data_IF_924559979315
#
_entry.id   IF_924559979315
#
_cell.length_a   1.000
_cell.length_b   1.000
_cell.length_c   1.000
_cell.angle_alpha   90.00
_cell.angle_beta   90.00
_cell.angle_gamma   90.00
#
_symmetry.space_group_name_H-M   'P 1'
#
loop_
_entity.id
_entity.type
_entity.pdbx_description
1 polymer ?
#
# COMPACT_ATOMS: atom_id res chain seq x y z
N UNK A 1 -2.20 6.51 11.18
CA UNK A 1 -3.21 7.09 10.82
C UNK A 1 -4.36 5.86 11.14
N UNK A 2 -5.71 5.90 10.85
CA UNK A 2 -6.44 4.64 11.70
C UNK A 2 -6.50 3.33 11.37
N UNK A 3 -6.55 3.70 9.60
CA UNK A 3 -7.04 2.65 8.59
C UNK A 3 -4.99 1.84 7.98
N UNK A 4 -4.25 2.80 8.98
CA UNK A 4 -2.72 2.49 7.83
C UNK A 4 -2.91 0.87 7.60
N UNK A 5 -2.56 0.25 9.06
CA UNK A 5 -2.33 -1.09 8.82
C UNK A 5 -3.18 -2.45 7.67
N UNK A 6 -4.39 -2.20 7.67
CA UNK A 6 -5.62 -3.01 7.13
C UNK A 6 -5.55 -2.62 5.77
N UNK A 7 -5.72 -0.92 5.39
CA UNK A 7 -5.40 -0.41 3.98
C UNK A 7 -3.80 -0.95 3.24
N UNK A 8 -2.57 -0.76 4.11
CA UNK A 8 -1.57 -1.09 3.47
C UNK A 8 -1.96 -2.70 2.95
N UNK A 9 -2.49 -3.51 4.03
CA UNK A 9 -2.65 -5.20 3.61
C UNK A 9 -3.90 -5.10 2.54
N UNK A 10 -4.52 -4.30 2.60
CA UNK A 10 -5.32 -4.58 1.24
C UNK A 10 -4.47 -4.04 -0.29
N UNK A 11 -3.79 -2.56 -0.13
CA UNK A 11 -2.65 -2.93 -1.38
C UNK A 11 -1.72 -4.40 -1.44
N UNK A 12 -1.33 -4.55 -0.50
CA UNK A 12 -0.56 -5.84 -0.72
C UNK A 12 -1.33 -6.85 -1.16
N UNK A 13 -2.39 -7.65 -0.50
CA UNK A 13 -3.18 -8.43 -1.55
C UNK A 13 -3.69 -7.99 -3.15
N UNK A 14 -3.83 -6.74 -3.15
CA UNK A 14 -3.52 -6.24 -4.85
C UNK A 14 -2.58 -6.36 -5.54
N UNK A 15 -1.71 -5.93 -5.10
CA UNK A 15 -0.43 -6.38 -5.46
C UNK A 15 -0.09 -7.84 -5.91
N UNK A 16 -0.66 -8.80 -5.05
CA UNK A 16 0.76 -10.27 -4.70
C UNK A 16 -0.93 -10.65 -5.99
N UNK A 17 -1.79 -10.65 -6.05
CA UNK A 17 -2.61 -11.04 -7.55
C UNK A 17 -2.25 -10.67 -8.93
N UNK A 18 -1.39 -9.24 -9.23
CA UNK A 18 -1.43 -9.12 -10.71
C UNK A 18 -0.09 -9.61 -11.36
N UNK A 19 -0.42 -9.53 -12.36
CA UNK A 19 0.60 -10.17 -13.54
C UNK A 19 2.11 -9.34 -13.80
N UNK A 20 2.76 -9.80 -13.73
CA UNK A 20 4.74 -9.33 -14.46
C UNK A 20 5.13 -9.28 -12.80
N UNK A 21 6.83 -8.68 -13.75
CA UNK A 21 7.30 -8.69 -11.93
C UNK A 21 6.87 -7.54 -10.98
N UNK A 22 6.95 -8.55 -10.17
CA UNK A 22 6.35 -7.43 -8.60
C UNK A 22 7.47 -6.93 -8.63
N UNK A 23 7.25 -5.42 -7.81
CA UNK A 23 8.60 -4.50 -7.22
C UNK A 23 7.86 -4.31 -6.18
N UNK A 24 8.50 -4.22 -4.99
CA UNK A 24 8.54 -3.59 -3.36
C UNK A 24 9.49 -2.54 -3.25
N UNK A 25 8.93 -1.40 -2.65
CA UNK A 25 10.42 -0.43 -2.52
C UNK A 25 10.49 -0.35 -0.94
N UNK A 26 11.19 0.28 -0.20
CA UNK A 26 12.01 0.21 0.97
C UNK A 26 11.17 0.55 1.75
N UNK A 27 10.69 0.33 2.86
CA UNK A 27 9.60 0.81 3.92
C UNK A 27 8.39 0.28 3.23
N UNK A 28 7.70 0.47 1.80
CA UNK A 28 6.38 -0.44 1.34
C UNK A 28 6.16 -1.65 2.45
N UNK A 29 7.07 -2.16 2.72
CA UNK A 29 7.17 -3.45 3.64
C UNK A 29 6.33 -3.26 4.53
N UNK A 30 6.65 -2.13 5.43
CA UNK A 30 5.93 -1.78 6.97
C UNK A 30 4.93 -0.66 7.02
N UNK A 31 4.27 -0.77 5.23
CA UNK A 31 3.22 0.68 5.71
C UNK A 31 3.51 1.60 5.73
N UNK A 32 4.75 2.24 5.54
CA UNK A 32 5.79 3.42 5.91
C UNK A 32 4.33 4.44 4.88
N UNK A 33 4.20 5.73 5.57
CA UNK A 33 3.20 6.85 5.12
C UNK A 33 3.87 8.01 4.62
N UNK A 34 3.46 9.08 4.12
CA UNK A 34 3.89 10.37 3.96
C UNK A 34 3.98 11.08 5.32
N UNK A 35 5.21 11.80 5.31
CA UNK A 35 5.69 12.91 6.37
C UNK A 35 4.47 13.79 6.28
N UNK A 36 4.08 14.80 7.68
CA UNK A 36 3.21 15.89 8.04
C UNK A 36 3.76 16.49 8.19
N UNK A 37 3.20 18.07 7.58
CA UNK A 37 3.34 19.39 8.21
C UNK A 37 4.60 19.94 8.54
N UNK A 38 5.23 19.21 7.17
CA UNK A 38 6.91 20.11 7.20
C UNK A 38 6.49 21.27 6.73
N UNK A 39 7.75 22.70 6.48
CA UNK A 39 7.43 23.57 6.20
C UNK A 39 8.76 23.40 4.46
N UNK A 40 8.63 23.92 2.96
CA UNK A 40 8.86 23.35 2.31
C UNK A 40 10.12 23.31 1.74
N UNK A 41 10.97 24.23 2.98
CA UNK A 41 12.75 24.71 3.29
C UNK A 41 12.79 23.42 3.53
N UNK A 42 12.59 22.46 4.20
CA UNK A 42 13.08 20.93 4.78
C UNK A 42 12.73 20.10 3.71
N UNK A 43 12.41 20.13 2.31
CA UNK A 43 12.45 19.05 1.55
C UNK A 43 13.58 19.25 0.52
N UNK A 44 14.69 18.18 0.58
CA UNK A 44 15.87 18.34 -0.14
C UNK A 44 15.41 18.15 -1.45
N UNK A 45 14.56 17.54 -2.36
CA UNK A 45 14.17 17.78 -3.53
C UNK A 45 14.71 18.46 -4.65
N UNK A 46 15.56 18.70 -5.61
CA UNK A 46 15.99 19.72 -6.58
C UNK A 46 14.42 19.84 -7.42
N UNK A 47 14.17 18.53 -7.73
CA UNK A 47 12.29 19.19 -8.28
C UNK A 47 11.82 20.07 -7.51
N UNK A 48 11.30 19.43 -6.07
CA UNK A 48 10.83 20.62 -5.16
C UNK A 48 11.42 22.20 -5.36
N UNK A 49 12.93 21.95 -4.96
CA UNK A 49 13.79 23.28 -4.89
C UNK A 49 13.31 24.48 -6.60
N UNK A 50 13.59 23.87 -7.53
CA UNK A 50 13.93 24.75 -9.07
C UNK A 50 12.44 24.80 -9.06
N UNK A 51 10.77 23.64 -9.05
CA UNK A 51 9.61 24.25 -9.28
C UNK A 51 9.46 25.23 -8.19
N UNK A 52 9.63 25.22 -6.81
CA UNK A 52 9.58 26.88 -6.15
C UNK A 52 10.04 27.89 -6.45
N UNK A 53 10.81 27.68 -7.31
CA UNK A 53 11.75 28.65 -7.95
C UNK A 53 11.35 29.55 -8.92
N UNK A 54 10.82 28.19 -9.61
CA UNK A 54 10.28 29.22 -10.93
C UNK A 54 8.51 29.68 -10.78
N UNK A 55 7.89 29.15 -9.80
CA UNK A 55 6.73 29.66 -8.92
C UNK A 55 6.62 31.11 -8.72
N UNK A 56 7.70 30.84 -8.00
CA UNK A 56 7.97 32.31 -7.11
C UNK A 56 8.40 33.34 -8.14
N UNK A 57 9.37 32.92 -9.12
CA UNK A 57 9.75 34.08 -10.21
C UNK A 57 8.60 34.47 -10.87
N UNK A 58 7.73 33.61 -11.73
CA UNK A 58 6.67 33.63 -12.63
C UNK A 58 5.36 34.27 -11.98
N UNK A 59 5.07 34.11 -10.82
CA UNK A 59 3.74 34.15 -10.33
C UNK A 59 4.01 35.10 -8.79
N UNK A 60 4.79 34.57 -8.17
CA UNK A 60 5.05 35.30 -7.17
C UNK A 60 5.12 34.48 -5.62
N UNK A 61 5.50 34.44 -4.88
CA UNK A 61 5.85 33.41 -3.56
C UNK A 61 4.32 33.99 -2.92
N UNK A 62 3.25 34.87 -2.72
CA UNK A 62 2.06 34.76 -2.35
C UNK A 62 1.17 34.28 -3.04
N UNK A 63 0.93 33.56 -4.18
CA UNK A 63 -0.16 33.54 -5.02
C UNK A 63 -0.28 32.30 -4.99
N UNK A 64 -1.63 31.98 -5.63
CA UNK A 64 -2.58 30.97 -5.71
C UNK A 64 -2.10 29.69 -6.61
N UNK A 65 -1.01 30.01 -7.47
CA UNK A 65 -0.03 29.01 -7.94
C UNK A 65 0.55 28.18 -6.80
N UNK A 66 1.42 29.32 -6.11
CA UNK A 66 2.30 28.59 -5.04
C UNK A 66 1.53 27.97 -3.53
N UNK A 67 0.48 28.61 -3.30
CA UNK A 67 -0.44 27.61 -2.16
C UNK A 67 -0.39 26.23 -2.86
N UNK A 68 -1.21 25.96 -4.49
CA UNK A 68 -1.48 24.60 -4.78
C UNK A 68 -0.15 23.97 -5.28
N UNK A 69 0.94 24.38 -5.52
CA UNK A 69 1.89 23.71 -5.27
C UNK A 69 2.39 23.35 -3.79
N UNK A 70 2.32 23.76 -3.04
CA UNK A 70 2.61 23.73 -1.07
C UNK A 70 1.55 22.58 -1.01
N UNK A 71 0.28 22.78 -1.03
CA UNK A 71 -0.47 21.78 -0.80
C UNK A 71 -0.42 20.28 -1.89
N UNK A 72 0.30 20.52 -3.20
CA UNK A 72 0.15 19.10 -3.74
C UNK A 72 1.76 18.63 -3.58
N UNK A 73 2.73 19.14 -3.04
CA UNK A 73 4.14 18.65 -2.53
C UNK A 73 3.69 17.72 -1.14
N UNK A 74 2.79 17.97 -0.54
CA UNK A 74 3.02 17.53 0.79
C UNK A 74 1.99 16.10 0.52
N UNK A 75 1.52 15.91 -0.53
CA UNK A 75 0.97 14.47 -1.12
C UNK A 75 1.93 13.79 -1.96
N UNK A 76 2.45 14.77 -3.08
CA UNK A 76 3.06 13.87 -4.35
C UNK A 76 4.98 13.85 -4.27
N UNK A 77 5.33 14.61 -3.69
CA UNK A 77 6.71 14.82 -3.49
C UNK A 77 7.36 13.29 -3.32
N UNK A 78 8.32 13.68 -4.44
CA UNK A 78 9.70 12.18 -4.13
C UNK A 78 9.99 12.48 -2.76
N UNK A 79 10.25 13.04 -1.80
CA UNK A 79 11.25 12.84 -0.78
C UNK A 79 10.19 11.76 0.67
N UNK A 80 9.03 11.91 0.02
CA UNK A 80 7.88 11.20 0.75
C UNK A 80 8.48 9.87 0.88
N UNK A 81 9.37 9.09 -0.22
CA UNK A 81 10.28 8.19 -0.54
C UNK A 81 11.44 7.83 0.30
N UNK A 82 12.17 9.14 0.25
CA UNK A 82 13.61 9.49 0.32
C UNK A 82 14.26 9.34 1.97
N UNK A 83 12.70 9.56 2.85
CA UNK A 83 13.50 9.53 4.35
C UNK A 83 13.80 8.72 4.64
N UNK A 84 14.94 8.02 5.60
CA UNK A 84 15.75 7.07 6.04
C UNK A 84 15.15 6.10 6.79
N UNK A 85 15.12 4.86 6.27
CA UNK A 85 14.81 3.81 6.41
C UNK A 85 14.38 3.58 8.06
N UNK A 86 13.38 3.41 8.77
CA UNK A 86 13.18 3.14 10.29
C UNK A 86 13.71 1.54 10.77
N UNK A 87 14.60 1.64 11.37
CA UNK A 87 14.96 0.40 11.59
C UNK A 87 14.49 -0.28 12.71
N UNK A 88 14.56 0.55 13.80
CA UNK A 88 14.34 0.44 15.39
C UNK A 88 13.23 1.49 16.12
N UNK A 89 12.43 2.22 16.96
CA UNK A 89 12.35 3.02 17.42
C UNK A 89 13.27 3.67 18.49
N UNK A 90 14.49 3.56 17.71
CA UNK A 90 15.01 4.25 18.86
C UNK A 90 15.58 5.82 18.09
N UNK A 91 15.39 6.88 19.12
CA UNK A 91 16.07 8.31 18.89
C UNK A 91 17.24 8.20 18.45
N UNK A 92 17.68 9.62 17.51
CA UNK A 92 16.92 10.17 16.66
C UNK A 92 16.68 9.75 15.46
N UNK A 93 17.33 7.94 15.39
CA UNK A 93 17.96 8.33 13.84
C UNK A 93 17.19 6.85 13.53
N UNK A 94 16.27 6.27 14.63
CA UNK A 94 15.58 5.11 14.25
C UNK A 94 16.28 3.80 13.88
N UNK A 95 17.31 3.91 14.09
CA UNK A 95 18.50 2.53 14.19
C UNK A 95 19.28 2.65 12.65
N UNK A 96 18.85 3.86 11.89
CA UNK A 96 19.40 4.47 10.14
C UNK A 96 20.89 4.28 10.46
N UNK A 97 21.27 5.40 12.02
CA UNK A 97 22.47 5.45 12.42
C UNK A 97 22.82 5.61 13.59
N UNK A 98 23.84 5.75 13.93
CA UNK A 98 24.11 5.58 15.54
C UNK A 98 23.58 7.18 15.84
N UNK A 99 23.02 7.36 17.34
CA UNK A 99 22.45 8.61 17.66
C UNK A 99 23.12 10.24 17.76
N UNK A 100 24.66 10.39 17.40
CA UNK A 100 25.28 11.17 16.96
C UNK A 100 25.34 11.26 15.68
N UNK A 101 25.09 10.76 14.65
CA UNK A 101 24.96 10.80 13.38
C UNK A 101 23.70 11.65 13.00
N UNK A 102 24.11 12.64 12.46
CA UNK A 102 23.09 13.81 11.38
C UNK A 102 22.81 12.85 9.74
N UNK A 103 21.73 12.37 9.70
CA UNK A 103 21.22 11.65 8.33
C UNK A 103 21.60 12.66 7.52
N UNK A 104 21.63 12.49 6.32
CA UNK A 104 21.85 13.27 5.10
C UNK A 104 20.66 13.85 4.92
N UNK A 105 19.57 13.16 5.41
CA UNK A 105 17.67 13.79 5.18
C UNK A 105 17.44 13.52 7.16
N UNK A 106 16.32 14.44 6.70
CA UNK A 106 15.27 14.28 8.12
C UNK A 106 14.68 12.92 7.95
N UNK A 107 14.46 12.27 9.36
CA UNK A 107 13.58 11.06 9.68
C UNK A 107 11.65 11.29 9.43
N UNK A 108 11.10 10.47 8.96
CA UNK A 108 9.84 10.23 9.43
C UNK A 108 9.07 10.37 10.81
N UNK A 109 8.56 10.87 11.40
CA UNK A 109 8.10 10.66 12.52
C UNK A 109 7.83 9.20 12.99
N UNK A 110 7.10 8.74 11.95
CA UNK A 110 6.25 7.45 12.04
C UNK A 110 6.72 6.45 12.48
N UNK A 111 8.40 6.20 12.96
CA UNK A 111 8.85 5.30 13.50
C UNK A 111 8.69 5.50 14.75
N UNK A 112 8.29 6.15 15.51
CA UNK A 112 7.98 6.53 16.85
C UNK A 112 6.33 6.02 16.90
N UNK A 113 5.65 5.86 16.39
CA UNK A 113 4.45 4.94 15.84
C UNK A 113 4.25 3.85 15.80
N UNK A 114 5.56 2.91 15.81
CA UNK A 114 5.90 1.35 15.50
C UNK A 114 5.94 1.18 13.84
N UNK A 115 5.93 2.27 13.21
CA UNK A 115 6.45 1.87 11.52
C UNK A 115 8.22 1.58 11.60
N UNK A 116 8.25 0.93 12.12
CA UNK A 116 10.02 0.21 12.35
C UNK A 116 10.01 -1.53 12.31
N UNK A 117 11.17 -1.61 11.60
CA UNK A 117 11.55 -3.25 11.53
C UNK A 117 11.14 -4.12 12.44
N UNK A 118 11.55 -3.05 13.83
CA UNK A 118 12.27 -3.69 14.91
C UNK A 118 10.12 -4.46 15.34
N UNK A 119 9.38 -3.39 15.66
CA UNK A 119 8.38 -3.46 16.04
C UNK A 119 7.39 -4.20 15.14
N UNK A 120 7.41 -3.92 14.02
CA UNK A 120 6.60 -4.74 13.07
C UNK A 120 7.40 -6.57 13.01
N UNK A 121 8.07 -6.74 13.11
CA UNK A 121 8.86 -8.14 13.02
C UNK A 121 8.17 -8.95 14.33
N UNK A 122 7.95 -8.04 15.83
CA UNK A 122 7.39 -9.01 16.54
C UNK A 122 5.97 -8.98 16.76
N UNK A 123 5.28 -8.33 16.22
CA UNK A 123 4.02 -7.86 15.79
C UNK A 123 3.80 -9.08 14.35
N UNK A 124 2.93 -9.96 15.00
CA UNK A 124 2.23 -11.43 13.52
C UNK A 124 1.44 -10.59 13.28
N UNK A 125 0.62 -9.57 13.53
CA UNK A 125 -0.54 -8.34 12.36
C UNK A 125 -0.14 -7.69 12.26
N UNK A 126 1.25 -7.50 12.10
CA UNK A 126 1.88 -6.17 11.29
C UNK A 126 1.84 -6.45 9.67
N UNK A 127 2.12 -5.29 9.54
CA UNK A 127 2.00 -4.79 7.60
C UNK A 127 3.33 -6.03 6.92
N UNK A 128 4.38 -5.54 7.94
CA UNK A 128 5.74 -6.49 7.45
C UNK A 128 5.12 -8.29 7.05
N UNK A 129 4.66 -8.33 8.72
CA UNK A 129 4.43 -10.33 8.63
C UNK A 129 3.43 -10.42 7.64
N UNK A 130 2.64 -9.27 7.25
CA UNK A 130 1.43 -9.79 6.52
C UNK A 130 1.92 -9.63 4.13
N UNK A 131 2.93 -8.49 4.49
CA UNK A 131 3.91 -8.74 3.40
C UNK A 131 4.71 -10.35 2.76
N UNK A 132 5.17 -10.68 4.06
CA UNK A 132 5.42 -11.99 3.93
C UNK A 132 4.73 -13.10 3.34
N UNK A 133 3.86 -12.94 3.78
CA UNK A 133 2.64 -14.13 3.60
C UNK A 133 1.94 -13.73 2.27
N UNK A 134 1.66 -12.56 1.47
CA UNK A 134 1.24 -12.42 0.27
C UNK A 134 2.58 -12.72 -1.03
N UNK A 135 4.02 -12.73 -0.52
CA UNK A 135 4.73 -13.03 -1.36
C UNK A 135 4.88 -14.53 -1.10
N UNK A 136 4.52 -14.83 -0.17
CA UNK A 136 4.26 -16.56 0.12
C UNK A 136 3.06 -17.39 -0.64
N UNK A 137 1.98 -16.64 -0.51
CA UNK A 137 1.18 -16.74 -1.69
C UNK A 137 1.17 -16.75 -3.31
N UNK A 138 1.67 -15.27 -3.71
CA UNK A 138 2.29 -15.08 -4.56
C UNK A 138 3.32 -16.27 -5.43
N UNK A 139 3.72 -16.85 -4.44
CA UNK A 139 4.97 -17.89 -5.24
C UNK A 139 4.20 -19.21 -5.20
N UNK A 140 3.57 -19.92 -4.08
CA UNK A 140 2.75 -20.76 -3.93
C UNK A 140 1.56 -20.76 -5.15
N UNK A 141 0.85 -19.97 -5.75
CA UNK A 141 -0.01 -19.68 -7.13
C UNK A 141 0.71 -18.46 -7.92
N UNK A 142 2.00 -18.82 -8.43
CA UNK A 142 2.68 -18.17 -9.15
C UNK A 142 2.13 -18.24 -11.04
N UNK A 143 1.41 -19.42 -10.93
CA UNK A 143 1.12 -20.03 -12.39
C UNK A 143 -0.33 -19.29 -12.73
N UNK A 144 -1.43 -18.72 -11.61
CA UNK A 144 -1.99 -17.45 -11.74
C UNK A 144 -2.25 -16.45 -11.28
N UNK A 145 -0.98 -15.91 -10.50
CA UNK A 145 -1.32 -14.64 -10.07
C UNK A 145 0.51 -14.15 -10.63
N UNK A 146 1.71 -15.14 -11.13
CA UNK A 146 2.70 -14.41 -11.79
C UNK A 146 1.95 -13.98 -13.11
N UNK A 147 1.59 -15.18 -13.90
CA UNK A 147 2.11 -15.23 -15.22
C UNK A 147 0.26 -15.74 -15.58
N UNK A 148 -0.72 -15.11 -14.63
CA UNK A 148 -2.25 -15.20 -15.41
C UNK A 148 -2.52 -14.29 -16.33
N UNK A 149 -3.76 -14.60 -17.17
CA UNK A 149 -3.59 -13.94 -18.55
C UNK A 149 -5.24 -13.92 -18.13
N UNK A 150 -5.35 -13.24 -19.42
CA UNK A 150 -7.13 -12.45 -19.60
C UNK A 150 -7.43 -12.10 -18.41
N UNK A 151 -7.17 -10.52 -17.99
CA UNK A 151 -7.94 -10.05 -17.08
C UNK A 151 -9.16 -9.26 -17.27
N UNK A 152 -9.71 -9.36 -16.31
CA UNK A 152 -11.44 -8.70 -16.97
C UNK A 152 -11.74 -8.11 -15.66
N UNK A 153 -11.82 -6.81 -15.61
CA UNK A 153 -12.90 -6.13 -14.50
C UNK A 153 -14.06 -6.47 -14.36
N UNK A 154 -14.17 -6.28 -13.34
CA UNK A 154 -15.72 -6.92 -12.47
C UNK A 154 -16.14 -5.58 -11.79
N UNK A 155 -17.37 -4.78 -12.19
CA UNK A 155 -18.02 -3.83 -11.90
C UNK A 155 -16.77 -2.66 -11.65
N UNK A 156 -16.46 -2.19 -13.00
CA UNK A 156 -15.05 -1.30 -13.39
C UNK A 156 -15.72 -0.05 -12.78
N UNK A 157 -17.19 0.68 -12.82
CA UNK A 157 -17.27 2.28 -12.24
C UNK A 157 -17.87 1.70 -10.93
N UNK A 158 -17.32 0.92 -10.05
CA UNK A 158 -17.78 0.97 -8.99
C UNK A 158 -16.46 1.90 -8.40
N UNK A 159 -17.04 2.66 -7.08
CA UNK A 159 -15.80 3.74 -6.62
C UNK A 159 -15.49 3.52 -4.91
N UNK A 160 -15.98 2.01 -5.06
CA UNK A 160 -15.22 1.31 -3.74
C UNK A 160 -14.90 0.19 -4.08
N UNK A 161 -15.48 -0.78 -4.70
CA UNK A 161 -14.76 -2.30 -5.82
C UNK A 161 -14.30 -1.78 -6.28
N UNK A 162 -13.10 -2.42 -6.38
CA UNK A 162 -11.89 -3.10 -7.38
C UNK A 162 -11.73 -4.43 -7.56
N UNK A 163 -12.52 -5.02 -8.38
CA UNK A 163 -12.82 -6.27 -8.25
C UNK A 163 -12.32 -7.32 -10.29
N UNK A 164 -12.11 -7.98 -10.02
CA UNK A 164 -11.08 -8.55 -11.41
C UNK A 164 -11.14 -9.55 -11.61
N UNK A 165 -10.97 -10.73 -12.80
CA UNK A 165 -10.53 -11.89 -12.81
C UNK A 165 -9.94 -12.32 -14.17
N UNK A 166 -8.94 -13.45 -13.38
CA UNK A 166 -7.66 -14.02 -14.38
C UNK A 166 -7.87 -15.17 -14.51
N UNK A 167 -6.83 -15.58 -15.43
CA UNK A 167 -7.20 -16.95 -15.72
C UNK A 167 -5.84 -17.88 -16.54
N UNK A 168 -5.48 -19.11 -15.47
CA UNK A 168 -4.23 -19.76 -16.55
C UNK A 168 -5.23 -21.45 -16.66
N UNK A 169 -4.95 -21.74 -17.85
CA UNK A 169 -5.64 -22.95 -17.87
C UNK A 169 -6.93 -23.26 -17.57
N UNK A 170 -7.31 -24.62 -16.92
CA UNK A 170 -8.23 -24.42 -16.12
C UNK A 170 -8.68 -23.51 -14.58
N UNK A 171 -7.80 -22.81 -14.53
CA UNK A 171 -7.68 -22.15 -13.10
C UNK A 171 -8.48 -20.90 -13.51
N UNK A 172 -9.19 -20.43 -12.30
CA UNK A 172 -9.13 -18.87 -12.41
C UNK A 172 -9.73 -18.53 -11.09
N UNK A 173 -8.89 -17.42 -11.39
CA UNK A 173 -8.29 -16.21 -9.98
C UNK A 173 -9.84 -15.24 -9.79
N UNK A 174 -10.03 -14.70 -9.01
CA UNK A 174 -11.27 -13.98 -7.97
C UNK A 174 -10.55 -13.22 -7.52
N UNK A 175 -10.57 -11.51 -7.62
CA UNK A 175 -10.29 -10.71 -6.76
C UNK A 175 -11.81 -9.58 -6.15
N UNK A 176 -11.75 -9.97 -4.65
CA UNK A 176 -12.79 -8.67 -4.21
C UNK A 176 -12.08 -7.95 -3.13
N UNK A 177 -11.94 -6.47 -3.84
CA UNK A 177 -10.99 -5.51 -2.85
C UNK A 177 -11.67 -4.38 -2.60
N UNK A 178 -12.13 -4.09 -1.49
CA UNK A 178 -12.91 -3.25 -0.87
C UNK A 178 -11.56 -1.45 -0.27
N UNK A 179 -11.99 -0.74 -1.78
CA UNK A 179 -10.88 0.58 -1.34
C UNK A 179 -12.02 1.59 -0.19
N UNK A 180 -12.53 0.90 0.32
CA UNK A 180 -13.80 2.34 1.39
C UNK A 180 -13.39 1.54 2.85
N UNK A 181 -13.95 2.68 3.64
CA UNK A 181 -14.33 2.77 4.91
C UNK A 181 -15.56 2.07 5.04
N UNK A 182 -16.31 1.94 4.08
CA UNK A 182 -18.08 1.74 4.39
C UNK A 182 -17.61 0.23 3.80
N UNK A 183 -18.78 -0.55 4.66
CA UNK A 183 -18.82 -2.35 3.41
C UNK A 183 -19.58 -2.11 2.16
N UNK A 184 -18.78 -3.04 1.57
CA UNK A 184 -19.28 -3.29 -0.20
C UNK A 184 -19.28 -4.37 -0.23
N UNK A 185 -20.65 -4.51 -1.05
CA UNK A 185 -21.10 -6.09 -1.96
C UNK A 185 -20.15 -6.29 -2.77
N UNK A 186 -20.41 -7.27 -3.70
CA UNK A 186 -19.75 -8.12 -4.84
C UNK A 186 -20.02 -9.52 -4.91
N UNK A 187 -20.10 -9.56 -5.91
CA UNK A 187 -20.70 -10.80 -6.49
C UNK A 187 -19.47 -11.55 -7.63
N UNK A 188 -19.38 -12.92 -6.96
CA UNK A 188 -18.17 -13.64 -8.26
C UNK A 188 -19.12 -13.82 -9.51
N UNK A 189 -18.21 -13.63 -10.69
CA UNK A 189 -18.83 -13.95 -11.97
C UNK A 189 -19.01 -15.60 -12.14
N UNK A 190 -19.82 -16.49 -12.63
CA UNK A 190 -20.23 -17.70 -12.54
C UNK A 190 -19.98 -18.54 -11.03
N UNK A 191 -20.77 -18.07 -9.96
CA UNK A 191 -20.47 -18.95 -8.97
C UNK A 191 -21.72 -19.78 -8.64
N UNK A 192 -21.30 -20.47 -9.85
CA UNK A 192 -21.70 -22.31 -9.98
C UNK A 192 -20.96 -22.72 -9.43
N UNK A 193 -18.99 -22.23 -9.44
CA UNK A 193 -18.26 -23.03 -9.72
C UNK A 193 -17.29 -22.78 -8.29
N UNK A 194 -16.58 -24.07 -7.93
CA UNK A 194 -15.77 -24.09 -6.54
C UNK A 194 -14.64 -22.93 -6.11
N UNK A 195 -14.98 -22.04 -6.21
CA UNK A 195 -14.03 -20.88 -5.56
C UNK A 195 -13.45 -21.20 -4.01
N UNK A 196 -12.16 -21.22 -4.19
CA UNK A 196 -11.74 -21.60 -2.69
C UNK A 196 -11.14 -20.05 -2.42
N UNK A 197 -11.19 -19.50 -0.70
CA UNK A 197 -10.30 -18.29 -0.26
C UNK A 197 -9.32 -18.69 -0.23
N UNK A 198 -8.26 -18.45 -1.06
CA UNK A 198 -6.64 -18.58 -1.05
C UNK A 198 -6.26 -17.55 0.15
N UNK A 199 -6.36 -16.24 -0.26
CA UNK A 199 -5.54 -15.35 0.47
C UNK A 199 -6.74 -14.13 1.09
N UNK A 200 -6.47 -13.11 1.79
CA UNK A 200 -7.12 -12.21 2.64
C UNK A 200 -6.65 -11.45 3.56
N UNK A 201 -7.03 -10.28 3.57
CA UNK A 201 -5.82 -9.34 4.82
C UNK A 201 -7.18 -9.32 6.16
N UNK A 202 -8.16 -9.62 6.21
CA UNK A 202 -8.53 -9.95 7.55
C UNK A 202 -8.53 -11.91 8.38
N UNK A 203 -8.78 -11.52 9.37
CA UNK A 203 -7.99 -12.52 10.26
C UNK A 203 -9.14 -13.72 9.47
N UNK A 204 -8.48 -14.89 9.32
CA UNK A 204 -8.88 -16.11 8.43
C UNK A 204 -9.89 -16.53 9.48
N UNK A 205 -9.89 -16.94 10.53
CA UNK A 205 -11.03 -17.63 11.68
C UNK A 205 -12.36 -16.14 11.83
N UNK A 206 -12.12 -15.46 11.36
CA UNK A 206 -13.35 -14.01 11.27
C UNK A 206 -13.90 -14.00 9.73
N UNK A 207 -13.63 -14.43 8.52
CA UNK A 207 -13.82 -14.25 7.32
C UNK A 207 -14.76 -15.29 7.17
N UNK A 208 -16.22 -15.13 6.85
CA UNK A 208 -16.85 -16.40 6.53
C UNK A 208 -16.74 -16.30 4.48
N UNK A 209 -16.10 -16.89 4.12
CA UNK A 209 -15.94 -17.18 2.50
C UNK A 209 -16.99 -17.35 1.60
N UNK A 210 -18.51 -17.58 2.33
CA UNK A 210 -19.54 -17.32 1.73
C UNK A 210 -20.38 -16.21 1.56
N UNK A 211 -19.76 -15.60 2.54
CA UNK A 211 -20.75 -14.01 1.95
C UNK A 211 -20.08 -13.10 0.63
N UNK A 212 -21.08 -12.29 0.64
CA UNK A 212 -21.04 -11.62 -0.45
C UNK A 212 -20.89 -9.95 -0.03
N UNK A 213 -20.26 -10.04 1.36
CA UNK A 213 -20.14 -8.42 1.79
C UNK A 213 -18.80 -8.59 2.17
N UNK A 214 -17.42 -7.32 1.94
CA UNK A 214 -16.31 -7.18 2.26
C UNK A 214 -16.83 -6.22 3.63
N UNK A 215 -16.00 -6.28 4.66
CA UNK A 215 -15.48 -5.29 5.87
C UNK A 215 -15.02 -3.79 5.05
N UNK A 216 -15.38 -3.24 5.82
CA UNK A 216 -14.33 -2.01 5.72
C UNK A 216 -12.20 -2.30 5.29
N UNK A 217 -11.80 -1.60 4.12
CA UNK A 217 -10.65 -1.91 3.63
C UNK A 217 -10.64 -3.55 3.34
N UNK A 218 -11.65 -4.65 3.44
CA UNK A 218 -10.91 -5.82 3.11
C UNK A 218 -11.00 -6.38 1.66
N UNK A 219 -10.10 -7.31 1.81
CA UNK A 219 -9.38 -7.70 0.15
C UNK A 219 -9.43 -9.37 0.38
N UNK A 220 -9.85 -9.81 -0.60
CA UNK A 220 -10.15 -11.27 -0.94
C UNK A 220 -9.61 -11.92 -1.93
N UNK A 221 -8.76 -12.71 -2.09
CA UNK A 221 -8.56 -13.67 -3.01
C UNK A 221 -9.18 -15.07 -3.65
N UNK A 222 -10.28 -15.44 -4.68
CA UNK A 222 -10.60 -16.34 -4.69
C UNK A 222 -9.85 -17.32 -5.62
N UNK A 223 -9.57 -18.74 -5.49
CA UNK A 223 -8.86 -19.76 -6.78
C UNK A 223 -10.58 -20.73 -7.21
N UNK A 224 -10.70 -20.94 -8.24
CA UNK A 224 -11.41 -21.77 -8.78
C UNK A 224 -10.58 -22.73 -9.64
N UNK A 225 -10.54 -23.94 -9.54
CA UNK A 225 -9.44 -25.15 -10.16
C UNK A 225 -10.03 -26.41 -10.76
#
# INVERSE_FOLDING_TARGET
PKNRVVSGKLLSVLLSALTGTLYVYQGQELGQINFKNWPVEKYEDVEIRNNYRLIKEECGENSEEMKKFLEGIALVSRDHARTPMPWTPNEPNAGFSGPNTKPWFYLNESFRQGINVEEEQKNSDSVLAFWKKALEFRKNHKDIAVYGFDFKFIDLDNKKLFSFTKRYNNKTLFAALNFSSDATDFKIPNDGSSFKLEFGNYPKNEVDASSRTLKPWEGRIYINE
#
